data_IF_728416254317
#
_entry.id   IF_728416254317
#
_cell.length_a   1.000
_cell.length_b   1.000
_cell.length_c   1.000
_cell.angle_alpha   90.00
_cell.angle_beta   90.00
_cell.angle_gamma   90.00
#
_symmetry.space_group_name_H-M   'P 1'
#
loop_
_entity.id
_entity.type
_entity.pdbx_description
1 polymer ?
#
# COMPACT_ATOMS: atom_id res chain seq x y z
N UNK A 1 -7.65 4.70 -34.11
CA UNK A 1 -7.78 3.63 -32.82
C UNK A 1 -7.24 4.13 -31.36
N UNK A 2 -7.94 3.40 -30.92
CA UNK A 2 -7.63 3.66 -29.01
C UNK A 2 -6.35 3.08 -29.21
N UNK A 3 -5.31 4.04 -27.74
CA UNK A 3 -3.92 3.47 -27.41
C UNK A 3 -4.52 2.32 -26.60
N UNK A 4 -4.44 1.16 -26.70
CA UNK A 4 -4.82 0.27 -25.55
C UNK A 4 -3.50 -0.18 -24.89
N UNK A 5 -2.49 0.38 -24.48
CA UNK A 5 -1.87 0.30 -23.94
C UNK A 5 -1.50 1.82 -22.82
N UNK A 6 -2.00 2.61 -23.16
CA UNK A 6 -2.89 3.96 -22.22
C UNK A 6 -3.45 3.61 -21.13
N UNK A 7 -4.48 2.81 -21.39
CA UNK A 7 -5.18 2.40 -20.64
C UNK A 7 -5.13 1.56 -19.34
N UNK A 8 -4.09 0.63 -20.02
CA UNK A 8 -3.17 -0.09 -18.95
C UNK A 8 -2.83 0.89 -17.70
N UNK A 9 -1.64 2.11 -18.65
CA UNK A 9 -1.09 2.43 -17.52
C UNK A 9 -1.75 3.49 -17.02
N UNK A 10 -2.62 3.93 -17.21
CA UNK A 10 -4.36 4.96 -16.54
C UNK A 10 -4.65 4.09 -15.39
N UNK A 11 -5.19 2.71 -15.29
CA UNK A 11 -5.60 1.94 -14.79
C UNK A 11 -4.33 1.59 -13.35
N UNK A 12 -3.35 1.20 -13.80
CA UNK A 12 -2.45 0.98 -13.11
C UNK A 12 -2.19 2.47 -11.70
N UNK A 13 -1.83 3.41 -12.48
CA UNK A 13 -1.78 4.66 -11.69
C UNK A 13 -2.84 4.76 -10.94
N UNK A 14 -4.19 4.79 -11.95
CA UNK A 14 -5.27 5.19 -10.90
C UNK A 14 -5.45 4.18 -9.43
N UNK A 15 -5.07 2.67 -9.62
CA UNK A 15 -4.78 2.11 -8.12
C UNK A 15 -4.22 2.41 -7.51
N UNK A 16 -3.15 3.29 -7.94
CA UNK A 16 -1.80 3.40 -7.29
C UNK A 16 -2.24 4.93 -6.44
N UNK A 17 -3.05 6.20 -7.13
CA UNK A 17 -3.57 7.20 -6.77
C UNK A 17 -4.77 6.69 -5.74
N UNK A 18 -5.68 6.10 -6.01
CA UNK A 18 -7.13 5.79 -5.21
C UNK A 18 -7.43 4.71 -4.85
N UNK A 19 -7.24 3.37 -5.36
CA UNK A 19 -7.36 2.16 -5.42
C UNK A 19 -7.41 1.83 -4.15
N UNK A 20 -5.51 1.60 -4.28
CA UNK A 20 -5.32 1.10 -3.06
C UNK A 20 -4.67 2.12 -1.59
N UNK A 21 -5.44 2.92 -1.75
CA UNK A 21 -5.63 3.62 -0.77
C UNK A 21 -6.72 3.32 -0.07
N UNK A 22 -8.20 3.45 -0.86
CA UNK A 22 -9.31 3.16 -0.51
C UNK A 22 -9.57 1.50 0.06
N UNK A 23 -8.54 0.86 -0.86
CA UNK A 23 -8.47 -0.52 -0.06
C UNK A 23 -8.20 -0.47 1.38
N UNK A 24 -6.99 -0.04 1.47
CA UNK A 24 -6.41 0.20 2.49
C UNK A 24 -7.06 0.90 4.25
N UNK A 25 -7.80 2.06 3.70
CA UNK A 25 -8.95 2.37 4.54
C UNK A 25 -10.09 1.40 4.84
N UNK A 26 -10.60 0.47 3.86
CA UNK A 26 -11.88 -0.13 3.75
C UNK A 26 -11.37 -1.68 5.14
N UNK A 27 -10.04 -2.25 5.47
CA UNK A 27 -9.91 -2.57 6.63
C UNK A 27 -9.52 -2.07 7.42
N UNK A 28 -9.44 -0.62 7.89
CA UNK A 28 -9.11 0.10 9.30
C UNK A 28 -10.59 0.91 9.58
N UNK A 29 -10.23 0.88 11.06
CA UNK A 29 -9.75 -0.20 11.84
C UNK A 29 -9.30 -1.42 12.21
N UNK A 30 -8.43 -2.23 12.00
CA UNK A 30 -8.51 -3.59 12.25
C UNK A 30 -8.45 -3.78 14.31
N UNK A 31 -9.57 -4.08 14.70
CA UNK A 31 -9.69 -4.15 15.97
C UNK A 31 -9.31 -5.46 16.53
N UNK A 32 -8.24 -5.74 18.15
CA UNK A 32 -8.66 -7.36 18.64
C UNK A 32 -9.57 -7.80 18.91
N UNK A 33 -9.57 -9.13 19.62
CA UNK A 33 -10.75 -10.09 19.69
C UNK A 33 -11.32 -9.39 20.93
N UNK A 34 -10.59 -8.78 21.99
CA UNK A 34 -10.96 -8.13 23.34
C UNK A 34 -11.66 -6.89 23.29
N UNK A 35 -11.36 -6.19 21.87
CA UNK A 35 -11.71 -4.81 21.56
C UNK A 35 -10.95 -3.83 21.81
N UNK A 36 -10.14 -3.72 22.68
CA UNK A 36 -9.36 -2.85 23.53
C UNK A 36 -8.00 -2.38 22.81
N UNK A 37 -7.98 -3.18 21.77
CA UNK A 37 -6.99 -2.88 20.29
C UNK A 37 -7.10 -2.07 19.10
N UNK A 38 -6.63 -1.00 18.96
CA UNK A 38 -7.07 -0.46 17.53
C UNK A 38 -6.05 -0.60 16.81
N UNK A 39 -5.44 -1.21 15.70
CA UNK A 39 -4.77 -1.11 14.43
C UNK A 39 -5.17 0.07 13.34
N UNK A 40 -4.81 1.52 12.91
CA UNK A 40 -5.22 2.00 12.10
C UNK A 40 -3.97 2.18 11.11
N UNK A 41 -4.68 2.08 9.60
CA UNK A 41 -3.38 2.37 8.47
C UNK A 41 -3.19 3.70 8.17
N UNK A 42 -2.19 4.20 8.28
CA UNK A 42 -2.15 5.70 7.36
C UNK A 42 -2.13 5.69 6.15
N UNK A 43 -3.00 5.30 5.31
CA UNK A 43 -3.19 4.88 4.01
C UNK A 43 -2.58 5.99 2.78
N UNK A 44 -2.98 7.07 3.26
CA UNK A 44 -2.63 8.27 2.31
C UNK A 44 -0.99 8.38 2.60
N UNK A 45 -0.19 8.00 3.32
CA UNK A 45 0.97 7.95 3.68
C UNK A 45 1.83 6.98 3.25
N UNK A 46 1.14 5.98 2.66
CA UNK A 46 1.79 4.91 2.10
C UNK A 46 3.06 5.34 1.14
N UNK A 47 3.94 4.68 0.85
CA UNK A 47 5.61 5.20 0.34
C UNK A 47 6.09 3.56 -0.56
N UNK A 48 6.46 4.13 -2.08
CA UNK A 48 6.74 3.11 -2.69
C UNK A 48 8.03 3.73 -3.11
N UNK A 49 8.86 2.57 -2.41
CA UNK A 49 10.35 2.77 -2.64
C UNK A 49 10.96 2.54 -4.25
N UNK A 50 11.89 2.76 -4.71
CA UNK A 50 12.46 2.62 -5.64
C UNK A 50 13.05 1.22 -5.70
N UNK A 51 12.71 0.47 -7.43
CA UNK A 51 12.77 -0.76 -7.42
C UNK A 51 14.31 -1.16 -7.04
N UNK A 52 14.34 -2.14 -6.78
CA UNK A 52 15.30 -3.20 -6.43
C UNK A 52 16.60 -3.14 -7.33
N UNK A 53 15.84 -3.26 -8.61
CA UNK A 53 16.66 -3.60 -9.87
C UNK A 53 15.86 -2.68 -10.98
N UNK A 54 16.42 -2.14 -11.68
CA UNK A 54 16.40 -1.52 -13.01
C UNK A 54 15.08 -3.28 -13.89
N UNK A 55 14.95 -2.75 -14.94
CA UNK A 55 14.20 -3.83 -15.71
C UNK A 55 14.97 -4.82 -16.29
N UNK A 56 16.07 -4.46 -16.90
CA UNK A 56 17.05 -5.06 -17.64
C UNK A 56 17.90 -5.99 -16.62
N UNK A 57 18.06 -5.69 -15.84
CA UNK A 57 18.59 -6.32 -14.91
C UNK A 57 17.54 -7.44 -13.87
N UNK A 58 16.42 -7.19 -13.67
CA UNK A 58 15.40 -7.60 -13.50
C UNK A 58 15.15 -8.79 -14.41
N UNK A 59 15.44 -8.40 -16.06
CA UNK A 59 15.43 -10.07 -16.91
C UNK A 59 16.37 -10.20 -17.07
N UNK A 60 17.62 -10.26 -17.12
CA UNK A 60 19.10 -10.71 -16.64
C UNK A 60 19.10 -12.06 -15.32
N UNK A 61 18.62 -11.60 -14.25
CA UNK A 61 18.54 -12.15 -13.17
C UNK A 61 17.95 -13.12 -12.92
N UNK A 62 16.30 -13.15 -14.25
CA UNK A 62 15.06 -14.17 -13.90
C UNK A 62 14.12 -13.66 -12.75
N UNK A 63 14.27 -12.29 -12.08
CA UNK A 63 13.88 -12.07 -11.23
C UNK A 63 12.71 -10.88 -11.34
N UNK A 64 11.83 -10.31 -10.47
CA UNK A 64 10.44 -9.50 -10.70
C UNK A 64 10.90 -8.30 -10.33
N UNK A 65 10.93 -7.25 -11.45
CA UNK A 65 10.46 -6.23 -11.56
C UNK A 65 9.60 -5.46 -10.41
N UNK A 66 9.79 -5.20 -9.09
CA UNK A 66 8.88 -4.68 -7.74
C UNK A 66 9.18 -3.22 -7.00
N UNK A 67 8.91 -2.86 -6.61
CA UNK A 67 9.03 -1.91 -5.60
C UNK A 67 8.85 -2.39 -3.88
N UNK A 68 9.33 -1.73 -2.87
CA UNK A 68 8.74 -2.47 -1.76
C UNK A 68 8.04 -1.09 -1.24
N UNK A 69 7.09 -1.83 -0.81
CA UNK A 69 5.85 -0.52 -0.23
C UNK A 69 5.82 -0.46 1.53
N UNK A 70 5.55 0.55 2.10
CA UNK A 70 5.53 0.70 3.42
C UNK A 70 4.42 1.30 3.71
N UNK A 71 3.44 1.12 4.64
CA UNK A 71 2.25 1.78 4.96
C UNK A 71 2.60 1.96 6.62
N UNK A 72 2.25 3.64 6.68
CA UNK A 72 2.32 3.79 8.13
C UNK A 72 1.06 3.56 8.82
N UNK A 73 1.23 2.93 10.07
CA UNK A 73 0.39 2.62 10.99
C UNK A 73 0.02 3.14 12.25
N UNK A 74 -0.79 3.24 13.32
CA UNK A 74 -0.78 3.71 14.41
C UNK A 74 -1.98 2.27 15.36
N UNK A 75 -1.03 2.14 16.12
CA UNK A 75 -2.02 1.13 17.08
C UNK A 75 -2.20 2.01 18.59
N UNK A 76 -3.79 2.02 18.52
CA UNK A 76 -4.48 2.64 19.93
C UNK A 76 -4.85 1.50 21.00
N UNK A 77 -4.31 1.72 21.99
CA UNK A 77 -4.96 1.38 23.32
C UNK A 77 -6.09 2.03 24.40
N UNK A 78 -7.31 1.41 23.74
CA UNK A 78 -8.54 1.77 23.97
C UNK A 78 -8.56 2.17 25.50
N UNK A 79 -7.76 1.17 26.47
CA UNK A 79 -8.39 1.15 28.01
C UNK A 79 -7.24 2.58 28.72
N UNK A 80 -5.96 2.54 27.83
CA UNK A 80 -4.87 3.48 28.27
C UNK A 80 -5.28 5.05 27.81
N UNK A 81 -5.81 4.76 26.44
CA UNK A 81 -5.80 6.14 25.54
C UNK A 81 -4.30 6.05 24.92
N UNK A 82 -3.54 5.63 25.16
CA UNK A 82 -1.99 4.82 24.66
C UNK A 82 -2.35 5.41 22.97
N UNK A 83 -0.99 5.91 22.44
CA UNK A 83 -1.02 5.91 20.55
C UNK A 83 0.62 5.60 20.67
N UNK A 84 0.64 4.63 20.01
CA UNK A 84 1.85 4.34 19.00
C UNK A 84 1.98 4.14 17.57
#
# INVERSE_FOLDING_TARGET
>A
MPDLIEIQRASFRWFLEYGLIEELESYSPITDYTGKLELHFIAKNYKLKQPKYVVEEAKRRDSTYAVQMYVPTRLINKETGEIK
#
